data_IF_278945869525
#
_entry.id   IF_278945869525
#
_cell.length_a   1.000
_cell.length_b   1.000
_cell.length_c   1.000
_cell.angle_alpha   90.00
_cell.angle_beta   90.00
_cell.angle_gamma   90.00
#
_symmetry.space_group_name_H-M   'P 1'
#
loop_
_entity.id
_entity.type
_entity.pdbx_description
1 polymer ?
#
# COMPACT_ATOMS: atom_id res chain seq x y z
N UNK A 1 -31.30 31.06 -5.50
CA UNK A 1 -29.92 30.03 -5.47
C UNK A 1 -30.43 29.12 -5.36
N UNK A 2 -30.45 28.47 -6.56
CA UNK A 2 -30.55 26.77 -6.82
C UNK A 2 -29.48 25.92 -6.47
N UNK A 3 -29.04 25.58 -5.79
CA UNK A 3 -27.50 24.50 -4.98
C UNK A 3 -27.80 23.80 -6.24
N UNK A 4 -26.50 23.78 -6.79
CA UNK A 4 -26.33 22.90 -7.85
C UNK A 4 -26.00 21.56 -7.06
N UNK A 5 -27.32 20.75 -7.47
CA UNK A 5 -26.50 19.09 -6.80
C UNK A 5 -25.73 18.91 -7.42
N UNK A 6 -24.16 18.99 -6.94
CA UNK A 6 -23.10 18.38 -7.25
C UNK A 6 -23.13 17.32 -6.74
N UNK A 7 -23.07 15.85 -7.96
CA UNK A 7 -23.25 14.88 -7.76
C UNK A 7 -21.88 14.48 -7.18
N UNK A 8 -21.95 13.57 -6.05
CA UNK A 8 -20.67 12.95 -5.34
C UNK A 8 -20.59 11.94 -5.83
N UNK A 9 -19.04 11.53 -6.64
CA UNK A 9 -18.72 9.99 -6.61
C UNK A 9 -18.48 9.21 -5.99
N UNK A 10 -18.08 7.89 -5.66
CA UNK A 10 -17.15 7.48 -4.80
C UNK A 10 -16.46 6.81 -5.74
N UNK A 11 -15.41 6.60 -5.43
CA UNK A 11 -14.16 5.94 -6.31
C UNK A 11 -13.66 4.79 -4.93
N UNK A 12 -13.02 3.94 -5.73
CA UNK A 12 -12.02 2.72 -4.81
C UNK A 12 -10.77 3.26 -5.24
N UNK A 13 -10.05 2.88 -3.76
CA UNK A 13 -8.79 3.30 -3.87
C UNK A 13 -8.01 2.17 -3.73
N UNK A 14 -6.97 1.40 -4.15
CA UNK A 14 -6.12 0.33 -3.61
C UNK A 14 -4.54 0.46 -3.77
N UNK A 15 -4.42 0.07 -2.34
CA UNK A 15 -2.97 0.60 -1.97
C UNK A 15 -2.80 -1.21 -2.07
N UNK A 16 -2.04 -1.33 -2.81
CA UNK A 16 -1.63 -2.70 -3.26
C UNK A 16 0.11 -3.21 -2.71
N UNK A 17 0.29 -3.86 -1.99
CA UNK A 17 1.38 -4.51 -1.06
C UNK A 17 2.12 -5.70 -1.69
N UNK A 18 3.51 -5.76 -2.07
CA UNK A 18 3.94 -7.44 -2.50
C UNK A 18 5.57 -6.83 -1.57
N UNK A 19 6.01 -8.14 -1.61
CA UNK A 19 7.73 -8.32 -1.25
C UNK A 19 8.48 -8.75 -2.68
N UNK A 20 9.52 -7.74 -2.76
CA UNK A 20 11.09 -8.64 -3.35
C UNK A 20 11.33 -9.45 -2.41
N UNK A 21 11.70 -10.89 -2.91
CA UNK A 21 12.07 -11.74 -1.88
C UNK A 21 13.76 -11.39 -2.36
N UNK A 22 14.03 -11.07 -3.73
CA UNK A 22 15.80 -10.67 -4.08
C UNK A 22 16.37 -9.71 -3.26
N UNK A 23 15.82 -8.47 -3.32
CA UNK A 23 16.18 -7.29 -2.53
C UNK A 23 16.23 -7.46 -1.07
N UNK A 24 14.86 -8.18 -0.50
CA UNK A 24 14.35 -8.02 0.72
C UNK A 24 13.42 -6.82 0.91
N UNK A 25 12.64 -5.99 0.17
CA UNK A 25 11.80 -5.07 0.15
C UNK A 25 10.03 -5.56 0.12
N UNK A 26 9.75 -4.19 0.72
CA UNK A 26 8.34 -4.19 0.92
C UNK A 26 7.91 -3.06 -0.66
N UNK A 27 7.43 -3.47 -0.97
CA UNK A 27 7.12 -2.51 -2.48
C UNK A 27 5.31 -2.29 -2.54
N UNK A 28 4.95 -1.04 -3.16
CA UNK A 28 3.78 -0.42 -3.12
C UNK A 28 3.55 0.01 -4.56
N UNK A 29 2.53 -0.48 -5.19
CA UNK A 29 2.44 -0.83 -6.67
C UNK A 29 1.64 0.96 -7.10
N UNK A 30 2.20 1.35 -7.66
CA UNK A 30 1.59 2.96 -8.42
C UNK A 30 1.49 2.64 -10.19
N UNK A 31 0.30 3.31 -10.32
CA UNK A 31 0.74 3.40 -11.87
C UNK A 31 0.26 4.66 -12.06
N UNK A 32 1.28 4.88 -13.25
CA UNK A 32 1.12 6.78 -14.12
C UNK A 32 -0.17 6.96 -14.76
N UNK A 33 -0.88 8.03 -14.49
CA UNK A 33 -1.87 8.17 -15.22
C UNK A 33 -1.79 8.67 -16.64
N UNK A 34 -2.90 8.03 -17.57
CA UNK A 34 -3.01 8.33 -18.97
C UNK A 34 -3.86 9.52 -19.00
N UNK A 35 -4.93 9.84 -18.25
CA UNK A 35 -6.03 10.67 -18.27
C UNK A 35 -6.27 12.06 -17.51
N UNK A 36 -6.85 12.67 -18.00
CA UNK A 36 -7.21 14.18 -16.99
C UNK A 36 -8.32 13.31 -16.03
N UNK A 37 -8.53 14.33 -15.03
CA UNK A 37 -7.38 15.21 -14.15
C UNK A 37 -5.43 14.19 -13.93
N UNK A 38 -4.99 15.16 -13.54
CA UNK A 38 -3.69 14.45 -12.96
C UNK A 38 -2.87 13.91 -14.21
N UNK A 39 -3.18 14.00 -15.60
CA UNK A 39 -2.36 13.42 -16.82
C UNK A 39 -0.64 13.30 -16.84
N UNK A 40 0.04 12.10 -16.54
CA UNK A 40 1.26 11.85 -16.75
C UNK A 40 2.13 12.00 -14.72
N UNK A 41 0.88 11.92 -13.74
CA UNK A 41 1.19 11.86 -12.90
C UNK A 41 1.22 10.23 -12.42
N UNK A 42 2.25 10.12 -11.30
CA UNK A 42 2.02 9.09 -10.08
C UNK A 42 1.09 8.65 -9.62
N UNK A 43 -0.31 7.67 -9.23
CA UNK A 43 -1.24 7.56 -8.23
C UNK A 43 -1.29 5.94 -7.71
N UNK A 44 -2.26 6.08 -6.85
CA UNK A 44 -2.85 4.78 -6.56
C UNK A 44 -3.38 4.15 -7.67
N UNK A 45 -3.84 2.84 -7.93
CA UNK A 45 -4.76 2.14 -8.55
C UNK A 45 -6.36 2.92 -8.25
N UNK A 46 -7.30 3.21 -9.21
CA UNK A 46 -8.40 3.83 -8.64
C UNK A 46 -9.23 3.40 -9.67
N UNK A 47 -10.95 3.39 -9.06
CA UNK A 47 -12.09 2.90 -10.27
C UNK A 47 -13.07 3.41 -9.69
N UNK A 48 -14.25 4.15 -10.46
CA UNK A 48 -15.42 4.57 -9.49
C UNK A 48 -16.03 2.70 -9.33
N UNK A 49 -16.79 3.12 -7.81
CA UNK A 49 -17.77 2.00 -7.77
C UNK A 49 -19.15 2.28 -8.79
N UNK A 50 -19.34 1.16 -9.15
CA UNK A 50 -20.50 1.04 -10.41
C UNK A 50 -21.92 0.53 -9.58
N UNK A 51 -22.94 0.86 -10.20
CA UNK A 51 -24.39 0.28 -9.76
C UNK A 51 -24.64 -0.71 -9.49
N UNK A 52 -23.77 -2.01 -9.83
CA UNK A 52 -24.32 -3.50 -9.81
C UNK A 52 -23.51 -4.11 -8.72
N UNK A 53 -22.19 -3.55 -8.21
CA UNK A 53 -21.26 -4.27 -7.36
C UNK A 53 -21.35 -3.49 -5.64
N UNK A 54 -21.21 -3.94 -4.84
CA UNK A 54 -20.11 -3.94 -3.56
C UNK A 54 -18.58 -3.25 -3.86
N UNK A 55 -18.46 -2.83 -2.72
CA UNK A 55 -16.87 -1.93 -3.00
C UNK A 55 -16.03 -3.35 -2.55
N UNK A 56 -16.14 -4.48 -1.95
CA UNK A 56 -15.25 -5.24 -2.14
C UNK A 56 -14.90 -5.72 -3.49
N UNK A 57 -16.21 -5.84 -4.22
CA UNK A 57 -16.06 -6.32 -6.02
C UNK A 57 -15.36 -5.29 -7.10
N UNK A 58 -15.65 -4.03 -6.65
CA UNK A 58 -14.95 -2.80 -7.27
C UNK A 58 -13.44 -2.81 -6.85
N UNK A 59 -12.96 -3.21 -5.70
CA UNK A 59 -11.44 -3.00 -5.38
C UNK A 59 -10.87 -4.56 -5.99
N UNK A 60 -11.82 -5.93 -6.17
CA UNK A 60 -10.91 -7.23 -6.80
C UNK A 60 -10.90 -6.40 -7.98
N UNK A 61 -12.29 -6.15 -8.78
CA UNK A 61 -12.14 -5.91 -10.11
C UNK A 61 -11.35 -4.98 -10.52
N UNK A 62 -10.92 -3.40 -9.75
CA UNK A 62 -9.75 -2.72 -10.08
C UNK A 62 -8.08 -3.25 -9.97
N UNK A 63 -7.87 -4.97 -9.83
CA UNK A 63 -6.51 -5.45 -9.76
C UNK A 63 -6.55 -5.86 -10.68
N UNK A 64 -7.73 -6.71 -11.29
CA UNK A 64 -7.85 -7.22 -12.78
C UNK A 64 -7.92 -6.52 -13.82
N UNK A 65 -8.52 -5.16 -13.66
CA UNK A 65 -8.82 -3.99 -14.89
C UNK A 65 -8.15 -3.47 -15.19
N UNK A 66 -7.20 -3.10 -14.62
CA UNK A 66 -5.68 -2.11 -13.90
C UNK A 66 -4.75 -2.76 -13.79
N UNK A 67 -4.74 -3.88 -13.43
CA UNK A 67 -2.95 -4.59 -13.63
C UNK A 67 -2.50 -5.75 -14.21
N UNK A 68 -3.87 -6.18 -14.81
CA UNK A 68 -4.25 -7.35 -15.66
C UNK A 68 -3.33 -8.84 -14.58
N UNK A 69 -3.81 -8.46 -13.30
CA UNK A 69 -3.56 -9.78 -12.12
C UNK A 69 -5.06 -10.01 -11.98
N UNK A 70 -5.05 -11.68 -12.82
CA UNK A 70 -6.36 -12.43 -12.43
C UNK A 70 -5.46 -13.08 -11.49
N UNK A 71 -6.08 -12.96 -9.98
CA UNK A 71 -5.86 -13.44 -8.96
C UNK A 71 -7.13 -14.54 -7.98
N UNK A 72 -6.02 -15.77 -8.09
CA UNK A 72 -7.72 -16.85 -7.04
C UNK A 72 -7.67 -16.59 -6.27
N UNK A 73 -6.59 -15.87 -5.37
CA UNK A 73 -7.14 -15.62 -4.14
C UNK A 73 -5.90 -14.36 -3.59
N UNK A 74 -6.17 -13.53 -2.97
CA UNK A 74 -5.49 -12.30 -2.41
C UNK A 74 -6.12 -11.70 -0.95
N UNK A 75 -5.49 -11.42 0.20
CA UNK A 75 -6.39 -10.94 0.89
C UNK A 75 -6.14 -9.39 0.84
N UNK A 76 -7.30 -8.79 1.29
CA UNK A 76 -8.01 -7.82 0.41
C UNK A 76 -8.66 -7.17 2.30
N UNK A 77 -8.09 -5.71 2.72
CA UNK A 77 -8.94 -5.31 3.88
C UNK A 77 -9.22 -3.68 3.81
N UNK A 78 -10.46 -3.39 3.87
CA UNK A 78 -10.72 -1.63 3.91
C UNK A 78 -10.04 -1.10 5.00
N UNK A 79 -9.40 -0.03 4.16
CA UNK A 79 -8.28 0.87 5.25
C UNK A 79 -9.30 2.13 6.48
N UNK A 80 -9.89 2.75 5.04
CA UNK A 80 -10.80 4.10 5.87
C UNK A 80 -11.38 4.33 4.61
N UNK A 81 -12.32 5.52 5.15
CA UNK A 81 -13.25 6.15 3.73
C UNK A 81 -12.64 7.93 4.24
N UNK A 82 -12.51 8.04 2.91
CA UNK A 82 -12.11 9.41 2.74
C UNK A 82 -12.85 10.57 2.41
N UNK A 83 -13.12 11.51 3.17
CA UNK A 83 -14.30 12.81 3.08
C UNK A 83 -14.17 13.58 3.28
N UNK A 84 -12.80 13.88 3.05
CA UNK A 84 -12.57 15.67 3.42
C UNK A 84 -13.31 16.67 2.14
N UNK A 85 -13.90 17.39 2.65
CA UNK A 85 -14.49 18.52 1.77
C UNK A 85 -13.47 18.31 0.75
N UNK A 86 -12.25 19.03 1.02
CA UNK A 86 -11.44 19.38 -0.15
C UNK A 86 -10.76 18.71 -1.73
N UNK A 87 -11.67 16.77 -0.98
CA UNK A 87 -11.41 16.01 -1.86
C UNK A 87 -12.33 16.84 -3.31
N UNK A 88 -11.80 17.43 -4.01
CA UNK A 88 -12.82 17.82 -5.38
C UNK A 88 -12.02 17.56 -6.81
N UNK A 89 -12.34 16.89 -7.17
CA UNK A 89 -11.67 17.00 -8.30
C UNK A 89 -12.41 17.84 -9.56
N UNK A 90 -12.43 18.27 -10.19
CA UNK A 90 -12.15 19.80 -11.37
C UNK A 90 -13.83 19.99 -11.18
N UNK A 91 -15.33 19.39 -11.03
CA UNK A 91 -16.32 19.52 -10.60
C UNK A 91 -17.36 18.97 -9.64
N UNK A 92 -16.68 17.75 -8.97
CA UNK A 92 -17.50 16.61 -8.54
C UNK A 92 -17.01 16.56 -6.44
N UNK A 93 -17.16 16.38 -6.12
CA UNK A 93 -16.58 16.28 -4.79
C UNK A 93 -16.39 14.75 -4.70
N UNK A 94 -15.70 14.44 -4.60
CA UNK A 94 -15.05 12.86 -4.51
C UNK A 94 -14.98 12.19 -2.86
N UNK A 95 -15.27 10.96 -2.74
CA UNK A 95 -15.64 10.64 -1.58
C UNK A 95 -15.08 9.10 -2.20
N UNK A 96 -13.74 8.76 -1.01
CA UNK A 96 -12.86 7.35 -1.63
C UNK A 96 -12.99 6.69 -0.74
N UNK A 97 -13.58 5.13 -0.59
CA UNK A 97 -13.33 4.05 -0.21
C UNK A 97 -11.95 3.42 -0.49
N UNK A 98 -10.64 3.59 0.81
CA UNK A 98 -9.45 2.77 0.19
C UNK A 98 -9.46 1.51 0.55
N UNK A 99 -8.80 0.75 0.65
CA UNK A 99 -8.32 -1.02 0.43
C UNK A 99 -6.99 -0.77 0.74
N UNK A 100 -6.71 -2.07 1.31
CA UNK A 100 -5.24 -2.29 1.01
C UNK A 100 -5.78 -4.10 0.87
N UNK A 101 -4.54 -4.39 -0.41
CA UNK A 101 -4.67 -5.61 -0.91
C UNK A 101 -2.82 -6.29 -0.79
N UNK A 102 -2.67 -7.40 0.25
CA UNK A 102 -1.48 -7.66 -0.08
C UNK A 102 -1.58 -9.00 -0.95
N UNK A 103 -0.17 -8.92 -1.72
CA UNK A 103 0.10 -9.80 -3.00
C UNK A 103 1.44 -10.92 -2.34
N UNK A 104 1.16 -12.10 -2.40
CA UNK A 104 2.45 -12.97 -2.22
C UNK A 104 3.78 -13.20 -3.30
N UNK A 105 2.99 -12.55 -4.50
CA UNK A 105 3.98 -12.64 -5.11
C UNK A 105 3.82 -11.04 -6.22
N UNK A 106 4.73 -10.60 -6.47
CA UNK A 106 5.31 -9.52 -7.80
C UNK A 106 5.65 -10.12 -9.00
N UNK A 107 3.72 -10.20 -9.81
CA UNK A 107 3.88 -10.55 -11.06
C UNK A 107 4.17 -9.58 -12.30
N UNK A 108 4.49 -9.92 -13.10
CA UNK A 108 4.70 -8.94 -14.09
C UNK A 108 3.26 -7.82 -14.51
N UNK A 109 3.62 -6.25 -14.62
CA UNK A 109 2.39 -5.78 -14.57
C UNK A 109 2.35 -5.18 -15.72
N UNK A 110 1.25 -5.31 -16.41
CA UNK A 110 0.30 -5.27 -17.74
C UNK A 110 -0.24 -3.73 -17.29
N UNK A 111 0.09 -2.26 -17.73
CA UNK A 111 -0.25 -1.21 -17.37
C UNK A 111 -2.12 -1.47 -18.40
N UNK A 112 -3.15 -1.54 -17.61
CA UNK A 112 -4.54 -1.26 -17.87
C UNK A 112 -5.51 0.15 -17.99
N UNK A 113 -6.61 0.15 -18.35
CA UNK A 113 -7.71 1.27 -18.46
C UNK A 113 -6.77 2.49 -17.63
N UNK A 114 -6.74 3.75 -18.11
CA UNK A 114 -6.54 5.35 -17.36
C UNK A 114 -4.63 5.11 -16.97
N UNK A 115 -4.12 3.71 -17.31
CA UNK A 115 -2.79 3.94 -17.26
C UNK A 115 -1.91 3.70 -18.06
N UNK A 116 -1.05 4.64 -17.81
CA UNK A 116 0.50 4.70 -19.06
C UNK A 116 1.73 3.79 -18.89
N UNK A 117 1.98 2.88 -17.27
CA UNK A 117 2.86 2.89 -16.85
C UNK A 117 2.35 2.14 -15.75
N UNK A 118 3.00 0.88 -15.01
CA UNK A 118 2.57 0.45 -13.59
C UNK A 118 4.11 0.27 -13.07
N UNK A 119 4.53 0.51 -11.85
CA UNK A 119 5.18 0.07 -11.41
C UNK A 119 5.32 0.00 -9.85
N UNK A 120 6.42 -1.19 -9.53
CA UNK A 120 6.54 -1.48 -7.81
C UNK A 120 7.41 -0.42 -7.19
N UNK A 121 7.30 0.01 -6.39
CA UNK A 121 8.15 1.29 -5.86
C UNK A 121 8.13 0.62 -4.30
N UNK A 122 9.94 0.54 -3.68
CA UNK A 122 10.51 0.05 -2.85
C UNK A 122 10.00 1.25 -1.28
N UNK A 123 9.48 0.49 -0.07
CA UNK A 123 9.39 1.35 1.11
C UNK A 123 10.99 1.96 1.37
N UNK A 124 11.49 2.09 1.78
CA UNK A 124 12.45 3.44 2.89
C UNK A 124 11.74 4.07 4.15
N UNK A 125 12.58 4.17 4.56
CA UNK A 125 12.46 5.36 5.58
C UNK A 125 13.63 6.50 5.13
N UNK A 126 13.22 8.04 5.16
CA UNK A 126 14.29 9.09 4.76
C UNK A 126 13.64 10.25 5.54
N UNK A 127 14.55 10.72 6.58
CA UNK A 127 14.33 11.91 8.03
C UNK A 127 12.90 11.77 8.33
N UNK A 128 13.04 10.31 8.98
CA UNK A 128 11.51 9.72 9.82
C UNK A 128 10.68 9.57 8.86
N UNK A 129 10.33 9.95 7.48
CA UNK A 129 9.20 9.85 6.66
C UNK A 129 9.15 8.31 5.97
N UNK A 130 7.98 7.94 5.84
CA UNK A 130 7.75 6.80 4.63
C UNK A 130 7.98 7.53 2.95
N UNK A 131 9.05 6.81 2.63
CA UNK A 131 9.22 7.03 1.04
C UNK A 131 9.21 5.80 0.12
N UNK A 132 9.02 5.91 -0.95
CA UNK A 132 8.64 5.06 -2.12
C UNK A 132 9.54 5.47 -3.10
N UNK A 133 10.47 4.93 -3.57
CA UNK A 133 11.25 4.50 -4.67
C UNK A 133 10.76 3.71 -5.91
N UNK A 134 11.37 3.91 -7.01
CA UNK A 134 11.67 3.24 -8.07
C UNK A 134 12.39 3.93 -9.17
N UNK A 135 13.83 3.46 -9.31
CA UNK A 135 15.26 4.24 -9.80
C UNK A 135 15.56 5.53 -9.20
N UNK A 136 15.12 6.26 -10.23
CA UNK A 136 15.36 7.62 -9.83
C UNK A 136 14.17 8.68 -9.27
N UNK A 137 13.13 7.54 -9.71
CA UNK A 137 11.72 8.45 -9.25
C UNK A 137 11.12 8.29 -7.58
N UNK A 138 11.04 8.86 -6.87
CA UNK A 138 10.68 9.02 -5.09
C UNK A 138 9.71 9.48 -4.95
N UNK A 139 8.55 9.50 -3.89
CA UNK A 139 8.08 10.29 -3.36
C UNK A 139 7.97 9.53 -2.03
N UNK A 140 7.88 11.03 -0.92
CA UNK A 140 7.65 11.04 0.34
C UNK A 140 6.31 11.49 0.81
N UNK A 141 5.67 10.44 1.62
CA UNK A 141 4.82 10.25 2.43
C UNK A 141 4.30 12.09 3.17
N UNK A 142 3.08 12.66 3.26
CA UNK A 142 2.74 13.62 3.88
C UNK A 142 3.38 13.67 4.81
N UNK A 143 3.73 15.04 5.71
CA UNK A 143 4.87 15.18 6.81
C UNK A 143 4.01 15.66 8.00
N UNK A 144 2.74 16.08 7.38
CA UNK A 144 1.58 16.78 8.60
C UNK A 144 0.85 15.45 9.22
N UNK A 145 0.80 15.71 10.60
CA UNK A 145 0.32 14.41 11.45
C UNK A 145 -0.84 14.36 11.57
N UNK A 146 -1.78 15.44 11.40
CA UNK A 146 -3.65 15.81 11.13
C UNK A 146 -4.14 15.69 10.02
N UNK A 147 -4.42 15.47 9.57
CA UNK A 147 -5.74 15.48 8.08
C UNK A 147 -6.08 16.70 7.96
N UNK A 148 -6.46 17.75 9.13
CA UNK A 148 -6.85 18.89 9.03
C UNK A 148 -5.61 19.82 8.57
N UNK A 149 -4.17 19.85 9.17
CA UNK A 149 -3.46 20.21 9.31
C UNK A 149 -2.87 20.01 7.46
N UNK A 150 -2.84 18.41 6.93
CA UNK A 150 -2.70 18.28 5.65
C UNK A 150 -3.24 19.50 4.11
N UNK A 151 -5.33 19.09 5.11
CA UNK A 151 -5.69 20.06 3.90
C UNK A 151 -5.77 21.16 3.83
N UNK A 152 -5.73 21.75 4.94
CA UNK A 152 -5.33 23.01 5.17
C UNK A 152 -3.91 23.87 4.17
N UNK A 153 -3.02 22.73 4.02
CA UNK A 153 -1.68 23.52 3.69
C UNK A 153 -2.02 22.90 1.70
N UNK A 154 -2.87 21.82 1.62
CA UNK A 154 -2.64 21.18 0.48
C UNK A 154 -2.97 22.22 -0.88
N UNK A 155 -2.95 23.23 -0.88
CA UNK A 155 -2.74 23.93 -2.13
C UNK A 155 -1.41 24.81 -2.16
N UNK A 156 -0.40 24.48 -1.01
CA UNK A 156 0.55 25.09 -0.96
C UNK A 156 1.62 24.16 -0.70
N UNK A 157 1.33 23.23 -0.37
CA UNK A 157 2.03 21.84 -0.90
C UNK A 157 2.05 21.58 -2.09
N UNK A 158 1.18 21.36 -2.61
CA UNK A 158 1.16 21.45 -4.54
C UNK A 158 1.83 21.90 -5.21
N UNK A 159 2.06 23.17 -4.88
CA UNK A 159 2.65 24.38 -5.36
C UNK A 159 4.31 24.03 -4.71
N UNK A 160 4.88 23.54 -4.37
CA UNK A 160 6.15 23.27 -3.44
C UNK A 160 6.59 22.14 -3.83
N UNK A 161 5.56 21.06 -3.99
CA UNK A 161 6.21 19.77 -4.39
C UNK A 161 5.84 19.55 -5.96
N UNK A 162 6.69 20.04 -7.00
CA UNK A 162 6.42 19.40 -8.33
C UNK A 162 6.54 17.92 -8.56
N UNK A 163 7.61 17.30 -7.93
CA UNK A 163 7.33 15.68 -7.99
C UNK A 163 6.32 15.18 -7.12
N UNK A 164 5.13 14.45 -7.06
CA UNK A 164 4.24 14.87 -5.96
C UNK A 164 3.37 13.28 -6.60
N UNK A 165 3.04 12.74 -5.83
CA UNK A 165 1.72 11.82 -6.70
C UNK A 165 0.38 12.77 -6.81
N UNK A 166 -0.82 12.06 -7.47
CA UNK A 166 -1.73 12.77 -8.02
C UNK A 166 -2.68 12.77 -6.48
N UNK A 167 -3.20 13.56 -6.36
CA UNK A 167 -4.64 14.00 -5.76
C UNK A 167 -3.68 14.32 -4.14
N UNK A 168 -4.30 13.85 -3.25
CA UNK A 168 -4.11 12.90 -1.74
C UNK A 168 -3.28 11.71 -1.34
N UNK A 169 -2.84 11.07 -2.06
CA UNK A 169 -2.69 10.41 -2.25
C UNK A 169 -1.24 9.76 -1.29
N UNK A 170 -0.75 11.02 -1.34
CA UNK A 170 0.46 11.01 0.36
C UNK A 170 0.10 10.73 1.61
N UNK A 171 -0.78 11.52 1.55
CA UNK A 171 -1.78 11.61 2.82
C UNK A 171 -2.34 10.00 3.10
N UNK A 172 -3.36 9.31 2.15
CA UNK A 172 -3.72 7.84 1.90
C UNK A 172 -2.75 6.92 1.99
N UNK A 173 -1.41 6.87 1.85
CA UNK A 173 -0.18 6.14 1.64
C UNK A 173 0.13 6.00 3.17
N UNK A 174 0.49 7.78 3.76
CA UNK A 174 0.90 7.53 5.14
C UNK A 174 -0.26 6.96 5.95
N UNK A 175 -1.47 7.32 5.78
CA UNK A 175 -2.73 6.53 6.81
C UNK A 175 -2.13 4.82 6.55
N UNK A 176 -2.16 4.31 5.64
CA UNK A 176 -1.68 3.15 5.21
C UNK A 176 -0.37 2.65 6.17
N UNK A 177 0.56 3.33 5.96
CA UNK A 177 1.95 3.23 6.85
C UNK A 177 1.48 2.83 8.10
N UNK A 178 0.84 3.90 8.96
CA UNK A 178 0.48 4.06 10.33
C UNK A 178 -0.18 3.38 10.45
N UNK A 179 -1.39 2.80 9.58
CA UNK A 179 -2.48 1.19 10.06
C UNK A 179 -1.76 0.48 10.19
N UNK A 180 -0.86 -0.35 9.54
CA UNK A 180 0.07 -1.32 8.78
C UNK A 180 0.97 -1.90 10.46
N UNK A 181 1.84 -0.24 11.20
CA UNK A 181 2.38 -0.27 12.21
C UNK A 181 1.62 -0.51 12.95
N UNK A 182 0.28 0.26 13.12
CA UNK A 182 -0.27 -0.05 15.04
C UNK A 182 -0.91 -1.36 14.66
N UNK A 183 -1.02 -2.20 13.83
CA UNK A 183 -1.24 -3.60 13.73
C UNK A 183 -0.16 -4.40 14.28
N UNK A 184 0.91 -4.02 13.81
CA UNK A 184 2.47 -5.07 13.72
C UNK A 184 2.12 -6.20 14.99
N UNK A 185 1.63 -5.60 16.23
CA UNK A 185 1.81 -6.73 17.57
C UNK A 185 0.63 -7.70 17.53
N UNK A 186 -0.77 -7.19 16.58
CA UNK A 186 -1.62 -8.19 16.83
C UNK A 186 -2.43 -8.74 15.49
N UNK A 187 -2.46 -7.88 14.44
CA UNK A 187 -2.92 -8.47 13.39
C UNK A 187 -2.11 -7.88 12.23
N UNK A 188 -0.77 -8.58 12.09
CA UNK A 188 0.11 -7.81 11.19
C UNK A 188 -0.25 -8.70 9.48
N UNK A 189 -1.18 -8.28 8.59
CA UNK A 189 -1.64 -8.83 7.72
C UNK A 189 -1.23 -8.20 6.56
N UNK A 190 0.02 -7.68 7.21
CA UNK A 190 0.90 -6.90 5.84
C UNK A 190 1.59 -8.16 5.79
N UNK A 191 2.28 -9.35 6.57
CA UNK A 191 2.66 -10.54 6.27
C UNK A 191 2.13 -11.50 5.52
N UNK A 192 0.85 -11.28 4.93
CA UNK A 192 0.47 -11.89 3.73
C UNK A 192 1.17 -11.67 2.38
N UNK A 193 1.84 -10.84 2.21
CA UNK A 193 2.72 -10.30 1.19
C UNK A 193 3.64 -11.38 1.14
N UNK A 194 3.96 -11.98 1.89
CA UNK A 194 4.96 -13.07 1.80
C UNK A 194 4.64 -14.49 1.77
N UNK A 195 3.14 -15.08 1.42
CA UNK A 195 2.26 -15.89 1.34
C UNK A 195 2.36 -16.88 2.57
N UNK A 196 2.12 -18.14 2.03
CA UNK A 196 1.72 -19.32 2.70
C UNK A 196 3.25 -19.80 3.62
N UNK A 197 4.46 -19.09 3.21
CA UNK A 197 5.74 -19.74 3.75
C UNK A 197 6.64 -18.71 3.68
N UNK A 198 7.29 -18.36 5.49
CA UNK A 198 8.25 -17.33 5.45
C UNK A 198 9.12 -17.22 6.67
N UNK A 199 10.06 -16.78 6.94
CA UNK A 199 10.73 -17.12 7.60
C UNK A 199 10.64 -15.84 8.55
N UNK A 200 11.71 -15.93 9.81
CA UNK A 200 11.57 -15.11 11.16
C UNK A 200 12.37 -13.70 10.49
N UNK A 201 13.43 -13.88 9.88
CA UNK A 201 14.56 -12.89 8.87
C UNK A 201 13.61 -12.04 8.35
N UNK A 202 12.67 -13.08 6.97
CA UNK A 202 11.86 -12.15 5.92
C UNK A 202 10.50 -11.13 6.82
N UNK A 203 10.02 -12.20 8.07
CA UNK A 203 8.86 -10.92 8.64
C UNK A 203 9.63 -9.83 9.35
N UNK A 204 11.10 -9.62 9.44
CA UNK A 204 11.90 -8.46 10.09
C UNK A 204 12.24 -7.66 9.23
N UNK A 205 12.14 -8.15 7.78
CA UNK A 205 12.46 -7.20 6.74
C UNK A 205 11.25 -6.34 6.34
N UNK A 206 10.42 -7.51 6.77
CA UNK A 206 8.62 -6.49 6.42
C UNK A 206 8.37 -5.07 7.53
N UNK A 207 9.01 -5.64 8.52
CA UNK A 207 7.96 -4.82 9.87
C UNK A 207 9.20 -3.62 9.96
N UNK A 208 10.55 -3.85 9.57
CA UNK A 208 11.44 -2.62 9.68
C UNK A 208 11.17 -1.45 8.76
N UNK A 209 10.55 -1.08 7.93
CA UNK A 209 10.04 0.15 7.21
C UNK A 209 9.17 0.31 7.87
N UNK A 210 7.98 -0.45 8.36
CA UNK A 210 6.85 0.53 9.10
C UNK A 210 7.00 0.95 10.58
N UNK A 211 8.36 0.37 10.77
CA UNK A 211 8.77 0.60 12.39
C UNK A 211 9.87 1.87 12.11
N UNK A 212 10.33 2.33 10.77
CA UNK A 212 10.96 3.52 10.49
C UNK A 212 12.70 3.33 11.23
N UNK A 213 13.07 1.52 10.95
CA UNK A 213 14.06 1.10 11.25
C UNK A 213 14.72 0.35 10.51
N UNK A 214 16.23 -0.24 10.37
CA UNK A 214 16.47 -1.22 9.99
C UNK A 214 16.57 -2.64 10.75
N UNK A 215 16.26 -3.21 9.44
CA UNK A 215 16.30 -4.91 9.81
C UNK A 215 17.24 -5.57 11.27
N UNK A 216 18.78 -4.91 10.91
CA UNK A 216 19.34 -5.30 11.70
C UNK A 216 19.19 -5.02 12.96
N UNK A 217 18.38 -3.72 13.17
CA UNK A 217 18.11 -3.80 14.92
C UNK A 217 16.87 -4.18 15.56
N UNK A 218 16.57 -5.01 14.81
CA UNK A 218 15.15 -5.42 15.42
C UNK A 218 15.86 -6.97 15.79
N UNK A 219 15.93 -7.39 17.04
CA UNK A 219 17.04 -8.57 17.79
C UNK A 219 15.80 -9.85 16.94
N UNK A 220 16.55 -10.74 17.02
CA UNK A 220 15.41 -11.98 16.22
C UNK A 220 14.99 -12.91 17.63
N UNK A 221 15.59 -12.42 18.51
CA UNK A 221 15.18 -13.86 20.03
C UNK A 221 13.82 -12.94 20.70
N UNK A 222 13.97 -11.74 20.28
CA UNK A 222 13.07 -10.59 20.72
C UNK A 222 11.71 -10.60 19.92
N UNK A 223 12.21 -10.35 18.93
CA UNK A 223 11.17 -10.41 17.91
C UNK A 223 10.24 -11.81 17.99
N UNK A 224 10.87 -13.28 17.74
CA UNK A 224 10.46 -13.87 18.16
C UNK A 224 9.52 -14.07 19.35
N UNK A 225 10.27 -14.09 20.49
CA UNK A 225 9.23 -14.17 21.60
C UNK A 225 8.00 -13.28 21.63
N UNK A 226 8.16 -11.65 21.25
CA UNK A 226 6.89 -11.23 20.99
C UNK A 226 5.81 -11.88 19.91
N UNK A 227 6.17 -11.80 18.67
CA UNK A 227 5.69 -12.08 17.54
C UNK A 227 5.04 -13.64 17.82
N UNK A 228 5.43 -14.71 18.27
CA UNK A 228 5.91 -16.12 17.54
C UNK A 228 4.73 -16.56 18.00
N UNK A 229 3.63 -15.97 19.01
CA UNK A 229 2.21 -16.53 18.68
C UNK A 229 1.37 -15.87 17.71
N UNK A 230 1.71 -15.34 16.92
CA UNK A 230 0.98 -15.09 15.79
C UNK A 230 1.19 -15.57 14.72
N UNK A 231 2.17 -16.72 14.97
CA UNK A 231 3.10 -17.50 13.77
C UNK A 231 2.49 -18.96 13.71
N UNK A 232 2.75 -19.97 13.10
CA UNK A 232 2.56 -21.07 12.96
C UNK A 232 3.37 -21.90 12.14
N UNK A 233 4.28 -22.83 12.82
CA UNK A 233 5.15 -23.56 11.86
C UNK A 233 5.13 -24.13 11.06
N UNK A 234 5.39 -24.09 10.04
CA UNK A 234 5.06 -25.16 8.65
C UNK A 234 6.01 -26.17 7.70
N UNK A 235 7.37 -25.82 8.34
CA UNK A 235 8.59 -26.70 7.97
C UNK A 235 10.15 -25.75 8.30
N UNK A 236 10.62 -26.44 7.44
CA UNK A 236 12.02 -25.72 7.28
C UNK A 236 12.00 -25.28 6.19
N UNK A 237 13.15 -24.56 4.81
CA UNK A 237 13.47 -23.66 4.36
C UNK A 237 14.21 -24.69 3.80
N UNK A 238 14.94 -24.89 2.47
CA UNK A 238 15.53 -25.71 1.76
C UNK A 238 16.77 -24.75 2.18
N UNK A 239 17.79 -25.64 2.32
CA UNK A 239 19.78 -24.93 2.69
C UNK A 239 20.13 -24.62 1.74
N UNK A 240 20.23 -22.97 1.45
CA UNK A 240 21.03 -22.47 0.37
C UNK A 240 22.74 -22.31 0.48
N UNK A 241 22.88 -22.83 1.67
CA UNK A 241 23.97 -22.54 1.98
C UNK A 241 24.69 -23.79 3.41
N UNK A 242 25.79 -24.33 4.17
CA UNK A 242 26.07 -24.73 5.11
C UNK A 242 25.53 -23.63 6.38
N UNK A 243 24.89 -24.83 7.21
CA UNK A 243 24.17 -24.45 8.18
C UNK A 243 22.87 -25.39 8.67
N UNK A 244 22.23 -25.05 9.74
CA UNK A 244 21.13 -25.42 9.91
C UNK A 244 19.99 -24.66 8.86
N UNK A 245 18.86 -25.06 8.66
CA UNK A 245 17.49 -25.00 7.66
C UNK A 245 16.85 -23.85 8.79
N UNK A 246 16.72 -22.82 8.01
CA UNK A 246 15.70 -21.69 8.70
C UNK A 246 14.41 -22.42 9.01
N UNK A 247 13.25 -22.85 9.81
CA UNK A 247 12.31 -22.61 10.16
C UNK A 247 10.80 -21.76 9.42
N UNK A 248 10.54 -22.47 8.94
CA UNK A 248 8.84 -21.33 7.86
C UNK A 248 8.11 -21.52 8.82
N UNK A 249 7.26 -20.79 8.67
CA UNK A 249 5.91 -20.02 9.39
C UNK A 249 4.97 -19.35 8.47
N UNK A 250 3.82 -19.57 8.73
CA UNK A 250 3.09 -18.95 8.09
C UNK A 250 2.23 -18.15 8.90
N UNK A 251 1.37 -16.68 8.80
CA UNK A 251 0.33 -16.49 9.68
C UNK A 251 -0.50 -17.15 10.07
N UNK A 252 -0.81 -16.64 11.29
CA UNK A 252 -2.03 -17.90 11.97
C UNK A 252 -3.47 -16.82 11.07
N UNK A 253 -4.12 -17.79 10.71
CA UNK A 253 -5.81 -17.23 10.75
C UNK A 253 -6.25 -16.60 11.83
N UNK A 254 -6.73 -15.70 11.57
CA UNK A 254 -7.58 -15.07 13.37
C UNK A 254 -9.00 -15.30 13.16
#
# INVERSE_FOLDING_TARGET
>A
MQEENRLTQINIVNLIWSFDRETNQVNLLLVKRSERPALGMWSLPETFLGEHESADQAALRLVRDKIGLELAAFHTEQLETFTAPQRVTTHHRNLSLAYMTFLPEMPPLNPGYGASDARWFALSTVDSRYCFSNGSIQFQVAAEQKQEDYYANLADYVKKTPHRLAFDYEWIIKVACLRIRNKLDYQPNILLILGDGFTIREARCVYAPFLQTKMEKIDNSNFTKTHGKLFEETGTAVAKKRGRPAKVYRLKEA
#
